data_IF_938136379068
#
_entry.id   IF_938136379068
#
_cell.length_a   1.000
_cell.length_b   1.000
_cell.length_c   1.000
_cell.angle_alpha   90.00
_cell.angle_beta   90.00
_cell.angle_gamma   90.00
#
_symmetry.space_group_name_H-M   'P 1'
#
loop_
_entity.id
_entity.type
_entity.pdbx_description
1 polymer ?
#
# COMPACT_ATOMS: atom_id res chain seq x y z
N UNK A 1 -22.07 -22.52 30.44
CA UNK A 1 -22.71 -22.16 28.74
C UNK A 1 -22.33 -20.48 28.79
N UNK A 2 -21.53 -20.37 27.50
CA UNK A 2 -20.60 -19.16 27.26
C UNK A 2 -21.46 -18.39 27.12
N UNK A 3 -21.34 -17.15 27.01
CA UNK A 3 -21.26 -16.00 26.24
C UNK A 3 -19.92 -15.51 25.51
N UNK A 4 -19.99 -16.07 24.55
CA UNK A 4 -19.25 -15.07 23.26
C UNK A 4 -19.35 -14.16 23.08
N UNK A 5 -18.58 -13.19 23.09
CA UNK A 5 -18.72 -11.25 22.78
C UNK A 5 -18.43 -11.65 21.35
N UNK A 6 -19.21 -11.36 20.83
CA UNK A 6 -18.79 -11.15 19.47
C UNK A 6 -18.70 -10.26 19.35
N UNK A 7 -17.38 -9.97 18.63
CA UNK A 7 -16.57 -8.64 17.89
C UNK A 7 -17.18 -8.14 17.08
N UNK A 8 -17.75 -6.75 16.65
CA UNK A 8 -17.96 -6.53 15.46
C UNK A 8 -16.63 -6.87 14.50
N UNK A 9 -17.21 -7.44 13.73
CA UNK A 9 -16.38 -7.90 12.06
C UNK A 9 -16.44 -6.24 11.40
N UNK A 10 -15.71 -5.23 11.76
CA UNK A 10 -15.18 -4.16 10.75
C UNK A 10 -15.38 -5.05 9.11
N UNK A 11 -16.59 -5.48 8.85
CA UNK A 11 -17.00 -5.50 7.38
C UNK A 11 -17.02 -4.14 6.91
N UNK A 12 -16.25 -4.18 5.21
CA UNK A 12 -16.31 -2.88 4.35
C UNK A 12 -15.46 -1.00 5.02
N UNK A 13 -14.64 -1.52 4.74
CA UNK A 13 -13.81 -0.16 4.84
C UNK A 13 -13.90 0.27 3.11
N UNK A 14 -15.02 0.65 2.88
CA UNK A 14 -15.48 1.10 1.52
C UNK A 14 -14.09 1.67 0.81
N UNK A 15 -13.71 1.55 0.11
CA UNK A 15 -12.71 1.88 -0.94
C UNK A 15 -12.24 3.71 -1.21
N UNK A 16 -12.06 3.93 -0.03
CA UNK A 16 -11.13 5.38 -0.34
C UNK A 16 -10.26 5.87 -1.10
N UNK A 17 -10.66 6.20 -2.02
CA UNK A 17 -9.51 6.43 -3.44
C UNK A 17 -8.19 6.64 -2.63
N UNK A 18 -7.35 5.20 -2.99
CA UNK A 18 -5.73 4.91 -2.55
C UNK A 18 -5.20 6.12 -3.08
N UNK A 19 -5.22 7.09 -3.04
CA UNK A 19 -4.25 8.70 -3.83
C UNK A 19 -2.73 8.14 -3.44
N UNK A 20 -1.87 6.95 -4.14
CA UNK A 20 -0.57 6.58 -2.95
C UNK A 20 -0.10 6.36 -4.44
N UNK A 21 -0.54 6.26 -5.59
CA UNK A 21 -0.06 6.20 -6.91
C UNK A 21 0.14 7.94 -7.34
N UNK A 22 0.95 8.24 -7.95
CA UNK A 22 1.24 9.43 -8.55
C UNK A 22 0.95 8.98 -9.79
N UNK A 23 0.59 10.43 -10.81
CA UNK A 23 -0.13 9.82 -12.12
C UNK A 23 0.75 9.69 -13.05
N UNK A 24 0.63 8.89 -14.07
CA UNK A 24 1.27 8.89 -14.94
C UNK A 24 2.57 9.58 -15.64
N UNK A 25 3.92 9.35 -15.87
CA UNK A 25 4.66 10.65 -16.30
C UNK A 25 4.82 11.84 -15.23
N UNK A 26 4.39 11.81 -13.65
CA UNK A 26 4.68 12.89 -12.89
C UNK A 26 6.53 11.74 -12.56
N UNK A 27 7.00 12.91 -12.52
CA UNK A 27 8.34 13.26 -12.05
C UNK A 27 8.52 12.85 -10.87
N UNK A 28 9.72 12.05 -10.35
CA UNK A 28 10.47 11.64 -9.23
C UNK A 28 9.98 12.79 -7.88
N UNK A 29 9.86 12.98 -6.89
CA UNK A 29 9.83 14.14 -6.34
C UNK A 29 11.68 14.23 -6.04
N UNK A 30 11.73 15.30 -5.86
CA UNK A 30 13.18 15.86 -5.35
C UNK A 30 13.89 15.66 -4.52
N UNK A 31 13.18 15.53 -3.05
CA UNK A 31 13.69 14.70 -2.19
C UNK A 31 14.31 13.40 -2.15
N UNK A 32 13.26 12.66 -2.87
CA UNK A 32 13.25 11.26 -3.22
C UNK A 32 15.09 11.07 -3.90
N UNK A 33 16.17 10.43 -3.10
CA UNK A 33 17.32 9.40 -3.72
C UNK A 33 17.24 8.27 -3.69
N UNK A 34 16.82 8.06 -4.95
CA UNK A 34 16.85 6.74 -5.80
C UNK A 34 18.35 6.07 -5.90
N UNK A 35 19.38 6.78 -5.51
CA UNK A 35 20.80 5.87 -5.53
C UNK A 35 21.36 5.14 -4.25
N UNK A 36 20.83 5.51 -3.30
CA UNK A 36 20.55 4.90 -1.94
C UNK A 36 19.44 3.28 -1.39
N UNK A 37 18.19 3.77 -2.18
CA UNK A 37 17.44 2.49 -2.57
C UNK A 37 17.93 1.33 -2.96
N UNK A 38 18.52 -0.13 -2.15
CA UNK A 38 18.47 -1.12 -2.81
C UNK A 38 17.54 -1.32 -3.84
N UNK A 39 16.12 -1.15 -3.83
CA UNK A 39 14.92 -1.81 -4.77
C UNK A 39 14.83 -0.31 -5.23
N UNK A 40 14.93 0.12 -6.10
CA UNK A 40 14.55 1.38 -6.50
C UNK A 40 13.32 1.50 -7.55
N UNK A 41 12.47 2.24 -7.14
CA UNK A 41 10.71 2.09 -8.16
C UNK A 41 10.32 0.92 -7.46
N UNK A 42 10.74 0.16 -6.65
CA UNK A 42 9.76 -1.05 -5.87
C UNK A 42 8.98 -0.96 -4.66
N UNK A 43 7.90 -0.74 -4.53
CA UNK A 43 7.33 -0.77 -3.34
C UNK A 43 7.26 -1.54 -2.27
N UNK A 44 7.38 -1.62 -1.33
CA UNK A 44 7.52 -2.65 0.18
C UNK A 44 6.19 -3.40 0.17
N UNK A 45 5.02 -2.77 -0.40
CA UNK A 45 3.72 -3.73 -0.42
C UNK A 45 3.60 -4.40 -1.85
N UNK A 46 4.37 -4.09 -3.00
CA UNK A 46 4.31 -4.77 -4.05
C UNK A 46 4.59 -6.33 -4.05
N UNK A 47 3.06 -6.95 -4.64
CA UNK A 47 3.10 -8.55 -4.71
C UNK A 47 4.72 -8.96 -5.40
N UNK A 48 5.30 -10.01 -4.93
CA UNK A 48 6.28 -10.57 -6.10
C UNK A 48 5.73 -10.63 -7.35
N UNK A 49 6.59 -10.46 -8.18
CA UNK A 49 5.91 -10.56 -9.58
C UNK A 49 6.23 -12.31 -10.09
N UNK A 50 5.07 -12.89 -10.72
CA UNK A 50 4.73 -14.48 -11.07
C UNK A 50 5.30 -14.53 -11.87
N UNK A 51 6.71 -15.25 -11.69
CA UNK A 51 7.47 -15.83 -12.82
C UNK A 51 6.86 -16.82 -13.71
#
# INVERSE_FOLDING_TARGET
MSTESERPTTGDAESGRHRHAAQEGAGVHPLIDLSRDPHPGVPDHAKPDED
#
